data_IF_501888122559
#
_entry.id   IF_501888122559
#
_cell.length_a   1.000
_cell.length_b   1.000
_cell.length_c   1.000
_cell.angle_alpha   90.00
_cell.angle_beta   90.00
_cell.angle_gamma   90.00
#
_symmetry.space_group_name_H-M   'P 1'
#
loop_
_entity.id
_entity.type
_entity.pdbx_description
1 polymer ?
#
# COMPACT_ATOMS: atom_id res chain seq x y z
N UNK A 1 -15.01 19.48 6.55
CA UNK A 1 -15.84 18.68 6.38
C UNK A 1 -15.19 17.52 5.31
N UNK A 2 -14.70 16.48 5.43
CA UNK A 2 -14.36 15.23 5.03
C UNK A 2 -14.95 14.52 3.99
N UNK A 3 -14.79 15.17 2.12
CA UNK A 3 -15.49 14.53 1.38
C UNK A 3 -15.30 12.94 1.06
N UNK A 4 -16.42 12.13 0.90
CA UNK A 4 -15.93 10.58 0.85
C UNK A 4 -16.37 10.13 -0.61
N UNK A 5 -15.21 9.55 -1.31
CA UNK A 5 -16.02 9.25 -2.78
C UNK A 5 -15.86 7.74 -3.11
N UNK A 6 -16.73 6.75 -3.02
CA UNK A 6 -17.10 5.41 -3.52
C UNK A 6 -17.08 5.05 -4.33
N UNK A 7 -16.73 4.61 -5.19
CA UNK A 7 -16.42 3.96 -6.24
C UNK A 7 -16.05 2.57 -6.38
N UNK A 8 -17.10 2.21 -7.44
CA UNK A 8 -17.26 0.54 -7.76
C UNK A 8 -16.98 0.48 -9.37
N UNK A 9 -15.45 -0.39 -9.64
CA UNK A 9 -15.58 -1.19 -10.78
C UNK A 9 -16.04 -2.02 -11.09
N UNK A 10 -16.28 -2.63 -12.50
CA UNK A 10 -16.54 -3.53 -13.05
C UNK A 10 -14.74 -4.27 -13.56
N UNK A 11 -14.26 -3.40 -14.39
CA UNK A 11 -13.42 -3.02 -14.91
C UNK A 11 -12.81 -1.73 -15.34
N UNK A 12 -11.70 -1.31 -14.30
CA UNK A 12 -11.17 0.34 -13.92
C UNK A 12 -10.30 0.47 -14.10
N UNK A 13 -9.64 1.78 -14.42
CA UNK A 13 -8.53 2.14 -14.32
C UNK A 13 -8.57 3.67 -13.39
N UNK A 14 -8.17 3.80 -12.47
CA UNK A 14 -7.82 5.00 -11.49
C UNK A 14 -6.69 5.66 -11.36
N UNK A 15 -6.86 6.95 -11.60
CA UNK A 15 -5.71 7.34 -10.80
C UNK A 15 -5.68 8.53 -10.39
N UNK A 16 -5.23 8.89 -9.04
CA UNK A 16 -5.14 9.55 -8.11
C UNK A 16 -3.86 10.59 -8.19
N UNK A 17 -4.08 11.61 -8.52
CA UNK A 17 -3.17 12.90 -8.60
C UNK A 17 -4.35 13.98 -7.15
N UNK A 18 -3.46 14.22 -6.39
CA UNK A 18 -4.16 15.15 -4.53
C UNK A 18 -4.06 16.25 -4.85
N UNK A 19 -5.22 17.35 -4.29
CA UNK A 19 -5.02 18.79 -4.37
C UNK A 19 -5.47 18.93 -3.10
N UNK A 20 -4.84 18.77 -2.35
CA UNK A 20 -4.60 19.60 -0.87
C UNK A 20 -5.69 19.85 0.20
N UNK A 21 -6.36 18.38 0.43
CA UNK A 21 -7.77 18.80 1.10
C UNK A 21 -7.75 17.47 1.45
N UNK A 22 -7.92 17.26 3.36
CA UNK A 22 -8.50 16.32 3.64
C UNK A 22 -9.54 15.17 3.25
N UNK A 23 -9.39 14.60 2.80
CA UNK A 23 -10.50 13.56 1.81
C UNK A 23 -10.00 11.99 1.88
N UNK A 24 -10.90 11.40 1.76
CA UNK A 24 -11.45 9.53 2.33
C UNK A 24 -11.54 9.18 1.05
N UNK A 25 -10.95 8.32 0.07
CA UNK A 25 -11.05 7.64 -0.69
C UNK A 25 -11.35 6.15 -0.87
N UNK A 26 -12.65 5.83 -1.27
CA UNK A 26 -12.92 4.16 -1.39
C UNK A 26 -12.94 3.68 -2.55
N UNK A 27 -12.62 2.59 -2.80
CA UNK A 27 -12.60 1.60 -4.07
C UNK A 27 -12.92 0.49 -4.12
N UNK A 28 -13.42 -0.13 -5.21
CA UNK A 28 -13.80 -1.60 -5.30
C UNK A 28 -13.49 -1.91 -6.98
N UNK A 29 -12.95 -2.93 -7.08
CA UNK A 29 -12.81 -2.96 -7.97
C UNK A 29 -13.00 -4.51 -8.30
N UNK A 30 -13.16 -5.21 -9.29
CA UNK A 30 -13.79 -6.67 -9.60
C UNK A 30 -12.45 -6.62 -10.52
N UNK A 31 -12.07 -5.99 -11.73
CA UNK A 31 -10.81 -6.33 -12.26
C UNK A 31 -10.38 -4.81 -12.22
N UNK A 32 -9.04 -4.37 -11.95
CA UNK A 32 -8.48 -2.75 -11.98
C UNK A 32 -6.88 -2.52 -11.86
N UNK A 33 -6.84 -1.91 -12.53
CA UNK A 33 -5.53 -0.72 -12.04
C UNK A 33 -5.58 0.31 -11.44
N UNK A 34 -4.69 0.65 -10.28
CA UNK A 34 -4.54 1.93 -9.55
C UNK A 34 -3.25 2.37 -9.50
N UNK A 35 -3.27 3.79 -9.71
CA UNK A 35 -2.13 4.19 -9.40
C UNK A 35 -2.23 5.91 -8.86
N UNK A 36 -1.40 5.45 -7.90
CA UNK A 36 -1.42 6.76 -6.74
C UNK A 36 0.22 7.57 -6.67
N UNK A 37 0.25 8.56 -7.48
CA UNK A 37 1.26 9.18 -7.56
C UNK A 37 1.14 11.07 -6.43
N UNK A 38 1.99 11.06 -5.78
CA UNK A 38 2.40 12.60 -5.37
C UNK A 38 1.55 12.73 -4.24
N UNK A 39 1.25 11.75 -3.72
CA UNK A 39 0.04 11.47 -2.11
C UNK A 39 0.65 12.56 -0.79
N UNK A 40 0.28 13.89 -1.23
CA UNK A 40 0.59 14.68 -0.17
C UNK A 40 -0.55 15.60 0.77
N UNK A 41 -0.76 15.18 1.81
CA UNK A 41 -1.90 15.85 3.27
C UNK A 41 -2.46 14.64 3.56
N UNK A 42 -3.46 14.38 4.63
CA UNK A 42 -3.76 13.70 5.45
C UNK A 42 -5.17 13.05 4.74
N UNK A 43 -4.63 12.13 3.71
CA UNK A 43 -5.69 11.19 2.82
C UNK A 43 -5.72 9.89 3.08
N UNK A 44 -7.09 9.12 3.85
CA UNK A 44 -7.05 7.94 4.20
C UNK A 44 -7.64 7.18 2.81
N UNK A 45 -6.60 6.04 2.31
CA UNK A 45 -7.56 5.08 1.12
C UNK A 45 -7.92 4.22 1.27
N UNK A 46 -9.10 3.32 1.08
CA UNK A 46 -9.22 2.11 1.19
C UNK A 46 -9.15 1.07 -0.45
N UNK A 47 -8.81 0.49 -0.67
CA UNK A 47 -8.97 0.19 -1.62
C UNK A 47 -9.11 -1.64 -1.93
N UNK A 48 -10.03 -2.17 -2.78
CA UNK A 48 -9.84 -3.65 -2.61
C UNK A 48 -10.12 -4.11 -4.25
N UNK A 49 -9.56 -5.25 -4.24
CA UNK A 49 -9.66 -5.76 -5.59
C UNK A 49 -9.99 -7.26 -5.48
N UNK A 50 -10.71 -7.92 -6.35
CA UNK A 50 -10.71 -9.09 -6.69
C UNK A 50 -9.71 -9.50 -7.58
N UNK A 51 -9.12 -8.81 -8.98
CA UNK A 51 -7.76 -9.06 -9.14
C UNK A 51 -7.49 -7.48 -9.99
N UNK A 52 -6.47 -7.13 -8.95
CA UNK A 52 -5.79 -6.08 -9.49
C UNK A 52 -4.24 -5.36 -9.25
N UNK A 53 -4.11 -4.70 -9.66
CA UNK A 53 -2.61 -4.06 -9.56
C UNK A 53 -2.75 -2.93 -8.93
N UNK A 54 -1.94 -2.88 -8.24
CA UNK A 54 -1.62 -1.18 -7.35
C UNK A 54 -0.52 -0.83 -7.39
N UNK A 55 -0.15 0.81 -8.02
CA UNK A 55 1.17 1.46 -7.55
C UNK A 55 1.18 2.74 -6.98
N UNK A 56 1.95 2.50 -6.00
CA UNK A 56 2.29 3.78 -5.01
C UNK A 56 3.24 4.69 -5.45
N UNK A 57 3.48 5.81 -6.07
CA UNK A 57 5.14 6.06 -5.73
C UNK A 57 4.61 7.69 -5.60
N UNK A 58 5.69 7.94 -4.62
CA UNK A 58 6.06 8.95 -4.24
C UNK A 58 5.02 9.90 -2.80
N UNK A 59 4.25 8.46 -1.98
CA UNK A 59 3.48 9.10 -1.31
C UNK A 59 3.80 9.85 0.28
N UNK A 60 3.68 11.23 0.65
CA UNK A 60 4.24 11.82 1.70
C UNK A 60 3.91 11.89 2.94
N UNK A 61 2.74 11.84 2.93
CA UNK A 61 1.75 11.21 4.36
C UNK A 61 0.28 11.27 4.06
N UNK A 62 -0.02 9.55 4.48
CA UNK A 62 -0.92 9.14 4.43
C UNK A 62 -1.67 8.38 6.23
N UNK A 63 -2.33 8.50 6.71
CA UNK A 63 -2.57 8.73 7.83
C UNK A 63 -2.77 6.92 7.94
N UNK A 64 -3.38 6.50 6.75
CA UNK A 64 -3.90 5.02 6.88
C UNK A 64 -3.95 4.51 5.37
N UNK A 65 -3.44 3.64 4.98
CA UNK A 65 -3.77 2.79 3.98
C UNK A 65 -4.18 1.34 3.91
N UNK A 66 -5.31 1.17 2.98
CA UNK A 66 -5.95 -0.07 3.64
C UNK A 66 -6.01 -0.76 2.09
N UNK A 67 -5.43 -1.73 1.88
CA UNK A 67 -5.74 -2.51 0.73
C UNK A 67 -5.75 -3.79 0.65
N UNK A 68 -6.89 -4.29 -0.24
CA UNK A 68 -7.73 -5.77 0.12
C UNK A 68 -7.60 -6.25 -1.30
N UNK A 69 -6.86 -7.46 -1.69
CA UNK A 69 -6.35 -8.21 -2.68
C UNK A 69 -6.80 -9.54 -2.83
N UNK A 70 -8.02 -10.65 -3.79
CA UNK A 70 -8.07 -11.69 -3.74
C UNK A 70 -7.05 -11.84 -4.45
N UNK A 71 -6.45 -11.64 -5.93
CA UNK A 71 -5.47 -11.84 -6.38
C UNK A 71 -4.61 -10.61 -6.89
N UNK A 72 -3.58 -10.10 -6.30
CA UNK A 72 -2.87 -9.07 -6.91
C UNK A 72 -1.52 -8.76 -6.84
N UNK A 73 -1.15 -7.81 -7.34
CA UNK A 73 0.32 -6.89 -7.24
C UNK A 73 0.19 -5.18 -6.46
N UNK A 74 0.44 -5.44 -5.66
CA UNK A 74 1.00 -4.12 -5.20
C UNK A 74 2.51 -3.89 -5.21
N UNK A 75 2.91 -2.65 -5.82
CA UNK A 75 4.41 -1.78 -5.59
C UNK A 75 4.30 -0.74 -4.98
N UNK A 76 5.32 -0.26 -3.76
CA UNK A 76 5.51 1.38 -3.69
C UNK A 76 6.52 1.36 -3.67
N UNK A 77 6.62 3.08 -4.16
CA UNK A 77 8.09 3.30 -4.65
C UNK A 77 7.83 4.46 -3.91
N UNK A 78 9.18 4.96 -2.57
CA UNK A 78 9.56 6.06 -2.62
C UNK A 78 8.15 6.73 -1.52
N UNK A 79 7.92 5.60 -0.43
CA UNK A 79 6.92 6.23 0.50
C UNK A 79 8.04 6.74 1.40
N UNK A 80 7.55 8.31 1.82
CA UNK A 80 8.32 8.92 3.02
C UNK A 80 7.72 8.83 4.18
N UNK A 81 6.53 8.55 4.47
CA UNK A 81 5.48 8.74 5.79
C UNK A 81 3.93 8.02 5.72
N UNK A 82 4.29 7.00 5.66
CA UNK A 82 2.50 6.10 5.79
C UNK A 82 2.88 5.83 7.52
N UNK A 83 1.53 6.08 8.12
CA UNK A 83 1.59 5.98 9.41
C UNK A 83 0.67 4.49 10.50
N UNK A 84 -0.03 3.98 8.99
CA UNK A 84 -0.38 2.62 9.05
C UNK A 84 -0.41 1.76 7.62
N UNK A 85 0.27 1.00 6.98
CA UNK A 85 -0.40 0.12 6.18
C UNK A 85 -0.72 -1.32 6.46
N UNK A 86 -2.06 -1.34 6.00
CA UNK A 86 -2.98 -2.61 6.28
C UNK A 86 -3.31 -3.59 4.92
N UNK A 87 -2.12 -4.45 4.49
CA UNK A 87 -2.22 -4.90 3.48
C UNK A 87 -2.53 -6.61 3.33
N UNK A 88 -3.90 -7.15 2.81
CA UNK A 88 -4.57 -8.55 2.63
C UNK A 88 -4.44 -9.13 1.91
N UNK A 89 -3.57 -9.83 1.50
CA UNK A 89 -3.67 -10.50 0.50
C UNK A 89 -4.04 -11.95 0.12
N UNK A 90 -4.72 -12.47 -0.59
CA UNK A 90 -4.90 -14.21 -0.68
C UNK A 90 -4.34 -14.84 -1.81
N UNK A 91 -3.68 -14.24 -2.56
CA UNK A 91 -2.63 -14.54 -3.91
C UNK A 91 -2.18 -13.16 -4.15
N UNK A 92 -0.87 -13.25 -3.71
CA UNK A 92 -0.14 -11.54 -3.72
C UNK A 92 1.23 -11.92 -3.79
N UNK A 93 1.32 -10.50 -4.83
CA UNK A 93 2.95 -9.96 -4.89
C UNK A 93 2.90 -8.79 -4.00
N UNK A 94 3.58 -8.48 -3.41
CA UNK A 94 3.96 -7.22 -3.11
C UNK A 94 5.54 -6.66 -2.83
N UNK A 95 6.11 -6.05 -3.46
CA UNK A 95 6.75 -5.18 -3.76
C UNK A 95 7.33 -3.96 -3.27
N UNK A 96 8.63 -3.72 -2.59
CA UNK A 96 8.63 -2.25 -1.40
C UNK A 96 10.24 -1.40 -2.02
N UNK A 97 10.31 -0.60 -2.60
CA UNK A 97 11.51 0.04 -3.11
C UNK A 97 11.52 1.21 -2.12
N UNK A 98 12.80 1.59 -1.73
CA UNK A 98 13.11 3.26 -1.19
C UNK A 98 12.78 3.19 -0.62
N UNK A 99 12.05 2.61 0.81
CA UNK A 99 11.17 3.06 1.84
C UNK A 99 11.87 4.16 3.39
N UNK A 100 11.27 4.94 3.63
CA UNK A 100 11.74 5.59 4.55
C UNK A 100 10.21 5.99 5.83
N UNK A 101 10.62 5.07 6.82
CA UNK A 101 9.89 5.48 7.79
C UNK A 101 8.29 5.20 7.87
N UNK A 102 7.91 4.07 8.53
CA UNK A 102 6.68 3.09 9.11
C UNK A 102 6.34 2.88 10.29
N UNK A 103 5.68 3.46 11.08
CA UNK A 103 5.29 3.33 12.27
C UNK A 103 4.78 1.50 12.79
N UNK A 104 3.54 1.03 11.88
CA UNK A 104 3.41 -0.36 11.82
C UNK A 104 2.75 -0.80 10.76
N UNK A 105 3.58 -2.01 9.58
CA UNK A 105 2.88 -2.29 8.47
C UNK A 105 2.42 -4.08 8.60
N UNK A 106 1.60 -4.04 8.89
CA UNK A 106 0.73 -5.11 8.70
C UNK A 106 0.76 -6.28 7.57
N UNK A 107 1.51 -6.84 6.39
CA UNK A 107 1.15 -7.40 5.47
C UNK A 107 0.91 -8.87 5.66
N UNK A 108 -0.59 -9.60 5.25
CA UNK A 108 -0.96 -10.14 5.68
C UNK A 108 -1.02 -11.20 4.15
N UNK A 109 -0.58 -12.21 3.31
CA UNK A 109 -0.17 -12.94 2.87
C UNK A 109 -1.08 -14.34 3.42
N UNK A 110 -2.06 -14.63 2.11
CA UNK A 110 -2.33 -16.05 2.61
C UNK A 110 -1.32 -17.39 1.71
N UNK A 111 -1.41 -16.92 0.34
CA UNK A 111 -0.39 -16.97 -0.76
C UNK A 111 0.88 -15.98 -0.88
N UNK A 112 1.74 -15.98 -0.93
CA UNK A 112 2.22 -15.14 -1.59
C UNK A 112 4.24 -14.79 -1.68
N UNK A 113 4.47 -13.47 -2.27
CA UNK A 113 6.14 -13.10 -2.32
C UNK A 113 5.92 -11.72 -1.84
N UNK A 114 6.78 -11.32 -0.72
CA UNK A 114 7.19 -10.51 -0.62
C UNK A 114 8.81 -10.15 -1.32
N UNK A 115 9.19 -8.87 -1.75
CA UNK A 115 10.46 -8.49 -1.88
C UNK A 115 10.08 -6.24 -1.19
N UNK A 116 11.52 -6.47 -0.29
CA UNK A 116 11.87 -5.55 0.00
C UNK A 116 13.36 -5.10 -0.25
N UNK A 117 13.60 -3.72 -0.60
CA UNK A 117 14.36 -2.97 -1.35
C UNK A 117 15.16 -1.41 -0.96
N UNK A 118 16.08 -1.50 0.35
CA UNK A 118 16.43 -0.59 0.32
C UNK A 118 15.58 0.42 1.49
N UNK A 119 15.12 0.06 2.50
CA UNK A 119 14.88 0.73 3.43
C UNK A 119 15.36 1.09 5.10
N UNK A 120 15.29 2.35 5.03
CA UNK A 120 15.55 2.98 6.68
C UNK A 120 14.02 2.69 7.56
N UNK A 121 14.37 1.86 8.82
CA UNK A 121 12.95 1.19 9.29
C UNK A 121 13.51 2.33 10.42
N UNK A 122 12.25 2.88 11.54
CA UNK A 122 12.12 2.73 13.08
C UNK A 122 11.21 2.32 14.05
N UNK A 123 10.53 1.45 13.26
CA UNK A 123 9.60 0.47 14.10
C UNK A 123 9.49 -0.97 13.29
N UNK A 124 8.55 -1.54 13.84
CA UNK A 124 8.62 -2.64 13.40
C UNK A 124 7.66 -3.42 12.11
N UNK A 125 7.70 -3.53 10.89
CA UNK A 125 7.34 -4.39 10.08
C UNK A 125 6.58 -5.97 10.40
N UNK A 126 6.02 -6.22 10.25
CA UNK A 126 5.11 -7.46 10.68
C UNK A 126 4.14 -8.01 9.50
N UNK A 127 5.04 -8.74 8.42
CA UNK A 127 4.51 -9.58 7.36
C UNK A 127 4.19 -10.91 8.01
N UNK A 128 2.59 -11.24 7.80
CA UNK A 128 2.47 -12.79 7.75
C UNK A 128 2.63 -13.43 6.41
N UNK A 129 2.97 -14.92 6.72
CA UNK A 129 2.25 -15.53 5.60
C UNK A 129 1.91 -16.91 5.75
N UNK A 130 0.12 -17.04 5.47
CA UNK A 130 0.29 -18.95 5.51
C UNK A 130 1.37 -19.64 4.78
N UNK A 131 1.28 -19.40 3.65
CA UNK A 131 2.51 -19.98 2.42
C UNK A 131 2.95 -19.04 1.94
N UNK A 132 4.19 -18.45 1.47
CA UNK A 132 4.93 -18.07 0.67
C UNK A 132 6.68 -17.74 1.24
N UNK A 133 6.47 -16.56 0.62
CA UNK A 133 8.30 -16.21 0.63
C UNK A 133 8.73 -14.40 0.60
N UNK A 134 9.66 -14.29 1.76
CA UNK A 134 9.86 -13.02 1.71
C UNK A 134 11.38 -12.48 1.71
N UNK A 135 12.15 -11.94 0.74
CA UNK A 135 13.32 -11.73 0.62
C UNK A 135 13.59 -10.01 0.57
N UNK A 136 14.52 -10.16 1.63
CA UNK A 136 15.08 -8.59 2.26
C UNK A 136 16.17 -8.42 1.94
N UNK A 137 16.30 -6.89 1.08
CA UNK A 137 17.83 -6.61 0.36
C UNK A 137 18.40 -5.20 0.85
N UNK A 138 19.39 -5.11 1.69
CA UNK A 138 19.87 -3.77 2.99
C UNK A 138 18.37 -3.08 3.81
N UNK A 139 17.86 -3.87 4.44
CA UNK A 139 17.06 -2.76 5.81
C UNK A 139 17.99 -2.84 6.64
N UNK A 140 18.59 -1.10 6.96
CA UNK A 140 19.02 -0.34 8.17
C UNK A 140 18.52 -0.21 9.45
N UNK A 141 18.61 -1.11 10.63
CA UNK A 141 17.44 -0.66 11.18
C UNK A 141 18.41 0.47 12.33
N UNK A 142 17.68 1.55 12.78
CA UNK A 142 18.08 2.33 13.70
C UNK A 142 18.13 1.70 14.94
N UNK A 143 19.32 2.21 15.72
CA UNK A 143 19.23 1.54 16.88
C UNK A 143 19.07 2.72 18.11
N UNK A 144 18.08 2.10 18.71
CA UNK A 144 17.57 3.44 19.92
C UNK A 144 18.38 2.95 21.42
#
# INVERSE_FOLDING_TARGET
MSHIELLRFLNGVCRHEPRSSNAVSASTFLNGVCRHEQIAGEHDIAESFLNGVCRHEHSISVPLFVLSFLNGVCRHELDMMSLALQGVFLNGVCRHEHWQFEQIDDLIFLNGVCRHELGIFTDELIIFFLNGVCRHEQSLRLAH
#
